data_IF_883550441157
#
_entry.id   IF_883550441157
#
_cell.length_a   1.000
_cell.length_b   1.000
_cell.length_c   1.000
_cell.angle_alpha   90.00
_cell.angle_beta   90.00
_cell.angle_gamma   90.00
#
_symmetry.space_group_name_H-M   'P 1'
#
loop_
_entity.id
_entity.type
_entity.pdbx_description
1 polymer ?
#
# COMPACT_ATOMS: atom_id res chain seq x y z
N UNK A 1 26.83 11.75 70.90
CA UNK A 1 27.03 11.41 69.36
C UNK A 1 26.13 10.64 69.05
N UNK A 2 25.70 11.05 68.21
CA UNK A 2 24.54 10.26 67.47
C UNK A 2 25.03 10.14 66.03
N UNK A 3 25.62 8.76 65.40
CA UNK A 3 25.40 8.22 64.82
C UNK A 3 24.62 8.24 63.45
N UNK A 4 24.22 8.13 61.98
CA UNK A 4 23.25 8.48 61.19
C UNK A 4 24.25 7.63 60.28
N UNK A 5 23.54 6.40 60.59
CA UNK A 5 23.93 5.33 59.24
C UNK A 5 22.52 5.21 58.24
N UNK A 6 23.36 6.54 57.31
CA UNK A 6 22.09 5.91 55.95
C UNK A 6 22.42 4.89 55.37
N UNK A 7 20.86 4.20 55.47
CA UNK A 7 21.28 3.35 54.18
C UNK A 7 21.27 3.95 52.86
N UNK A 8 21.78 4.28 51.67
CA UNK A 8 21.48 4.07 50.16
C UNK A 8 21.22 3.00 49.94
N UNK A 9 20.11 2.74 49.73
CA UNK A 9 19.51 1.34 49.14
C UNK A 9 19.44 1.91 47.83
N UNK A 10 20.18 0.99 47.04
CA UNK A 10 20.17 0.84 45.50
C UNK A 10 19.33 0.44 45.43
N UNK A 11 18.16 0.98 44.46
CA UNK A 11 16.66 0.26 43.98
C UNK A 11 17.67 -0.35 42.43
N UNK A 12 17.54 -1.66 42.32
CA UNK A 12 18.21 -2.24 41.30
C UNK A 12 17.00 -1.79 39.74
N UNK A 13 17.61 -0.81 39.13
CA UNK A 13 16.99 -0.75 37.72
C UNK A 13 16.88 -1.76 37.11
N UNK A 14 15.51 -2.57 36.85
CA UNK A 14 14.97 -3.39 36.59
C UNK A 14 14.44 -2.90 35.19
N UNK A 15 15.66 -2.93 34.53
CA UNK A 15 15.30 -3.10 32.71
C UNK A 15 14.57 -3.87 32.48
N UNK A 16 13.03 -3.44 32.36
CA UNK A 16 12.18 -4.28 31.86
C UNK A 16 12.32 -4.43 30.15
N UNK A 17 13.25 -5.52 30.37
CA UNK A 17 13.41 -5.86 28.60
C UNK A 17 11.93 -6.07 28.04
N UNK A 18 11.66 -5.13 27.20
CA UNK A 18 10.77 -5.67 26.80
C UNK A 18 10.54 -6.36 25.32
N UNK A 19 9.78 -7.25 25.51
CA UNK A 19 10.06 -8.25 24.35
C UNK A 19 10.11 -7.90 23.12
N UNK A 20 10.74 -8.52 22.18
CA UNK A 20 10.67 -7.63 20.80
C UNK A 20 9.62 -7.58 20.35
N UNK A 21 8.62 -6.45 19.53
CA UNK A 21 7.55 -6.20 19.52
C UNK A 21 7.46 -6.90 17.75
N UNK A 22 6.11 -8.22 17.52
CA UNK A 22 6.58 -8.71 16.48
C UNK A 22 5.81 -7.73 15.21
N UNK A 23 6.31 -8.00 14.08
CA UNK A 23 6.06 -6.71 12.57
C UNK A 23 4.79 -6.58 12.49
N UNK A 24 3.64 -7.35 12.73
CA UNK A 24 2.35 -7.01 13.31
C UNK A 24 1.78 -5.82 14.04
N UNK A 25 2.09 -6.22 15.41
CA UNK A 25 2.35 -5.10 16.76
C UNK A 25 2.93 -3.77 16.29
N UNK A 26 4.33 -3.89 15.64
CA UNK A 26 4.82 -2.50 14.93
C UNK A 26 3.65 -1.80 14.11
N UNK A 27 3.29 -2.89 13.28
CA UNK A 27 2.57 -2.11 11.78
C UNK A 27 0.92 -1.58 12.98
N UNK A 28 0.37 -2.14 13.80
CA UNK A 28 -0.43 -1.44 14.28
C UNK A 28 -0.46 -0.48 15.11
N UNK A 29 1.22 -0.05 15.89
CA UNK A 29 1.13 1.21 16.16
C UNK A 29 1.79 2.20 15.42
N UNK A 30 2.51 1.81 14.39
CA UNK A 30 2.58 2.63 13.43
C UNK A 30 1.09 3.21 12.46
N UNK A 31 -0.33 2.41 12.15
CA UNK A 31 -1.25 2.68 11.72
C UNK A 31 -1.84 3.35 12.42
N UNK A 32 -2.09 3.54 13.74
CA UNK A 32 -2.35 4.37 14.98
C UNK A 32 -2.21 5.71 15.07
N UNK A 33 -0.86 6.13 14.88
CA UNK A 33 -0.02 7.17 15.29
C UNK A 33 -0.07 7.62 14.37
N UNK A 34 -0.11 7.27 12.40
CA UNK A 34 -0.69 7.97 11.46
C UNK A 34 -1.86 8.60 11.41
N UNK A 35 -2.94 7.64 11.61
CA UNK A 35 -4.05 7.78 11.44
C UNK A 35 -4.29 8.64 12.65
N UNK A 36 -3.69 9.25 14.06
CA UNK A 36 -4.04 9.98 15.21
C UNK A 36 -3.27 11.12 14.66
N UNK A 37 -2.92 11.41 13.34
CA UNK A 37 -2.14 12.48 12.79
C UNK A 37 -3.07 12.92 11.46
N UNK A 38 -4.15 12.31 11.66
CA UNK A 38 -5.08 12.35 10.28
C UNK A 38 -4.61 12.12 9.06
N UNK A 39 -4.12 11.06 8.52
CA UNK A 39 -3.46 10.69 7.39
C UNK A 39 -3.50 8.98 7.44
N UNK A 40 -4.28 8.63 6.43
CA UNK A 40 -4.39 7.55 5.75
C UNK A 40 -2.88 6.24 5.75
N UNK A 41 -2.75 4.94 6.88
CA UNK A 41 -1.88 4.24 6.72
C UNK A 41 -1.85 3.75 5.64
N UNK A 42 -1.16 3.56 4.34
CA UNK A 42 -1.28 2.48 3.34
C UNK A 42 -0.53 1.37 3.51
N UNK A 43 0.95 1.63 3.96
CA UNK A 43 1.87 0.10 3.68
C UNK A 43 3.29 0.42 5.00
N UNK A 44 3.79 -0.53 5.26
CA UNK A 44 4.78 -0.97 5.81
C UNK A 44 5.88 -2.14 5.46
N UNK A 45 7.03 -1.81 5.47
CA UNK A 45 8.21 -2.20 4.91
C UNK A 45 9.02 -2.22 5.80
N UNK A 46 9.81 -3.04 6.28
CA UNK A 46 11.13 -3.46 6.50
C UNK A 46 11.93 -4.39 5.28
N UNK A 47 12.83 -2.95 4.70
CA UNK A 47 14.14 -3.29 3.81
C UNK A 47 15.30 -3.87 4.17
N UNK A 48 16.25 -4.19 3.27
CA UNK A 48 17.87 -4.97 3.33
C UNK A 48 18.72 -3.33 4.13
N UNK A 49 19.02 -3.22 5.13
CA UNK A 49 20.03 -2.41 5.93
C UNK A 49 19.38 -1.76 6.51
N UNK A 50 18.31 -2.44 7.50
CA UNK A 50 17.67 -1.63 8.59
C UNK A 50 17.08 -0.51 8.18
N UNK A 51 16.62 -0.56 6.76
CA UNK A 51 15.72 0.90 5.79
C UNK A 51 14.23 0.28 6.51
N UNK A 52 13.61 1.50 7.26
CA UNK A 52 12.23 1.14 7.59
C UNK A 52 11.27 2.28 6.04
N UNK A 53 10.70 1.77 5.31
CA UNK A 53 9.66 2.35 4.42
C UNK A 53 8.53 3.12 5.20
N UNK A 54 7.27 3.98 4.85
CA UNK A 54 6.55 3.99 5.68
C UNK A 54 5.10 5.07 4.46
N UNK A 55 3.99 3.93 4.09
CA UNK A 55 4.02 4.82 3.13
C UNK A 55 2.10 5.68 3.83
N UNK A 56 2.03 6.94 3.20
CA UNK A 56 0.90 7.14 3.85
C UNK A 56 0.06 8.36 3.06
N UNK A 57 -0.96 8.35 2.83
CA UNK A 57 -1.91 9.10 1.90
C UNK A 57 -2.53 9.92 2.82
N UNK A 58 -3.49 10.55 1.80
CA UNK A 58 -4.63 11.43 2.27
C UNK A 58 -5.42 11.54 1.41
N UNK A 59 -7.09 12.42 1.68
CA UNK A 59 -8.23 12.53 0.78
C UNK A 59 -8.12 14.23 0.87
N UNK A 60 -7.49 14.94 1.35
CA UNK A 60 -6.79 16.06 0.95
C UNK A 60 -6.78 16.50 -0.34
N UNK A 61 -6.96 17.33 -1.33
CA UNK A 61 -6.48 18.23 -2.51
C UNK A 61 -5.36 18.75 -2.37
N UNK A 62 -4.88 17.94 -3.33
CA UNK A 62 -2.84 18.26 -3.76
C UNK A 62 -2.10 16.93 -2.70
N UNK A 63 -2.50 15.84 -2.45
CA UNK A 63 -2.10 14.94 -1.79
C UNK A 63 -1.14 14.98 -0.40
N UNK A 64 -0.04 14.33 -0.70
CA UNK A 64 0.70 14.36 0.80
C UNK A 64 1.52 15.56 0.23
N UNK A 65 2.32 16.12 1.02
CA UNK A 65 3.27 16.97 1.20
C UNK A 65 4.74 16.76 1.24
N UNK A 66 5.94 17.09 1.20
CA UNK A 66 7.07 17.12 2.12
C UNK A 66 7.09 17.31 3.56
N UNK A 67 6.13 18.59 3.74
CA UNK A 67 6.07 19.00 5.47
C UNK A 67 5.44 18.11 6.46
N UNK A 68 4.10 16.85 5.63
CA UNK A 68 3.62 15.78 5.92
C UNK A 68 4.57 14.70 5.93
N UNK A 69 5.48 14.35 5.63
CA UNK A 69 5.97 13.32 5.34
C UNK A 69 7.00 13.52 6.64
N UNK A 70 7.36 14.39 6.89
CA UNK A 70 8.15 15.68 8.08
C UNK A 70 7.52 14.99 9.31
N UNK A 71 6.43 15.51 9.42
CA UNK A 71 5.51 15.42 10.59
C UNK A 71 5.60 14.05 11.31
N UNK A 72 4.81 12.95 9.83
CA UNK A 72 4.89 11.76 10.51
C UNK A 72 5.92 11.42 10.88
N UNK A 73 7.38 11.18 10.28
CA UNK A 73 8.85 10.99 10.30
C UNK A 73 9.20 11.06 11.95
N UNK A 74 8.73 12.31 12.60
CA UNK A 74 9.34 12.72 13.80
C UNK A 74 8.56 11.91 14.60
N UNK A 75 7.33 12.01 14.54
CA UNK A 75 6.36 11.14 15.29
C UNK A 75 7.04 9.40 15.67
N UNK A 76 7.06 8.76 14.17
CA UNK A 76 7.59 7.45 13.91
C UNK A 76 8.96 7.70 14.98
N UNK A 77 9.87 8.25 14.60
CA UNK A 77 10.65 8.22 15.16
C UNK A 77 10.80 8.32 16.93
N UNK A 78 10.03 9.26 17.72
CA UNK A 78 9.40 9.15 18.74
C UNK A 78 9.13 7.82 18.87
N UNK A 79 8.14 7.42 18.06
CA UNK A 79 7.50 5.74 18.86
C UNK A 79 8.41 4.82 18.41
N UNK A 80 9.20 4.59 17.37
CA UNK A 80 10.52 3.69 17.94
C UNK A 80 11.45 3.63 19.08
N UNK A 81 11.89 5.09 18.84
CA UNK A 81 12.45 5.22 20.12
C UNK A 81 11.80 4.68 21.49
N UNK A 82 10.58 5.15 21.89
CA UNK A 82 10.23 4.54 23.40
C UNK A 82 9.48 2.89 22.73
N UNK A 83 9.34 2.26 21.94
CA UNK A 83 9.15 1.09 21.91
C UNK A 83 10.27 0.41 21.43
N UNK A 84 11.34 0.68 21.30
CA UNK A 84 12.76 -0.36 21.56
C UNK A 84 12.46 -0.75 19.88
N UNK A 85 12.42 -0.12 19.00
CA UNK A 85 12.50 -0.53 17.57
C UNK A 85 13.99 0.16 16.76
N UNK A 86 14.68 -1.15 16.33
CA UNK A 86 16.11 -0.88 15.65
C UNK A 86 15.98 -0.84 14.24
N UNK A 87 16.47 0.50 13.40
CA UNK A 87 16.05 0.70 12.45
C UNK A 87 17.65 2.02 11.83
N UNK A 88 18.04 1.40 11.14
CA UNK A 88 18.99 2.07 10.14
C UNK A 88 18.39 3.77 9.32
N UNK A 89 17.64 3.33 8.56
CA UNK A 89 16.93 4.60 8.24
C UNK A 89 15.63 4.69 7.57
N UNK A 90 14.42 5.53 8.47
CA UNK A 90 13.30 5.97 8.00
C UNK A 90 13.19 6.56 7.29
N UNK A 91 12.42 6.16 6.07
CA UNK A 91 11.42 6.84 4.80
C UNK A 91 10.30 6.91 4.61
N UNK A 92 9.58 7.95 4.88
CA UNK A 92 7.77 8.51 4.79
C UNK A 92 7.98 8.67 3.70
N UNK A 93 7.06 8.22 2.83
CA UNK A 93 6.31 8.72 1.74
C UNK A 93 4.74 8.61 1.34
N UNK A 94 4.73 9.38 -0.06
CA UNK A 94 3.46 8.92 -0.34
C UNK A 94 3.21 7.56 -0.90
N UNK A 95 2.32 7.29 -1.71
CA UNK A 95 2.32 5.72 -2.65
C UNK A 95 2.33 6.54 -3.65
N UNK A 96 2.05 7.38 -4.59
CA UNK A 96 2.29 8.25 -5.94
C UNK A 96 0.95 7.23 -6.73
N UNK A 97 1.63 7.14 -7.97
CA UNK A 97 0.09 6.83 -9.13
C UNK A 97 -0.21 6.00 -9.20
N UNK A 98 0.99 4.86 -8.55
CA UNK A 98 0.57 3.40 -8.86
C UNK A 98 0.24 3.05 -6.88
N UNK A 99 -0.70 3.19 -6.61
CA UNK A 99 -0.67 3.19 -5.50
C UNK A 99 -1.04 1.60 -5.13
N UNK A 100 -0.24 1.05 -3.65
CA UNK A 100 -0.28 -0.77 -4.25
C UNK A 100 -1.96 -0.82 -3.29
N UNK A 101 -2.66 -1.80 -3.39
CA UNK A 101 -4.37 -2.34 -2.71
C UNK A 101 -3.82 -3.44 -1.98
N UNK A 102 -3.69 -3.29 -1.02
CA UNK A 102 -3.54 -4.42 -0.05
C UNK A 102 -4.85 -4.34 0.55
N UNK A 103 -5.79 -4.00 1.36
CA UNK A 103 -6.90 -3.86 2.16
C UNK A 103 -8.28 -3.70 1.41
N UNK A 104 -9.40 -4.13 1.52
CA UNK A 104 -10.51 -4.34 1.14
C UNK A 104 -11.02 -2.69 0.91
N UNK A 105 -10.77 -1.82 2.09
CA UNK A 105 -11.16 -0.55 2.06
C UNK A 105 -10.33 0.25 0.82
N UNK A 106 -9.23 -0.36 0.33
CA UNK A 106 -8.22 0.35 -0.46
C UNK A 106 -9.24 0.16 -1.86
N UNK A 107 -9.64 -1.16 -2.14
CA UNK A 107 -10.80 -1.78 -3.12
C UNK A 107 -11.81 -1.02 -3.36
N UNK A 108 -12.44 -1.13 -2.05
CA UNK A 108 -13.64 -0.11 -2.32
C UNK A 108 -13.85 1.33 -2.89
N UNK A 109 -12.71 2.05 -2.56
CA UNK A 109 -12.14 3.45 -2.02
C UNK A 109 -12.21 3.55 -3.72
N UNK A 110 -11.57 2.75 -4.59
CA UNK A 110 -10.92 2.67 -5.92
C UNK A 110 -12.09 1.93 -6.92
N UNK A 111 -12.84 2.33 -6.04
CA UNK A 111 -14.16 1.41 -7.52
C UNK A 111 -14.18 2.05 -8.62
N UNK A 112 -14.16 1.84 -9.92
CA UNK A 112 -14.27 2.60 -10.95
C UNK A 112 -13.02 3.17 -11.62
N UNK A 113 -11.76 2.64 -10.61
CA UNK A 113 -10.42 3.06 -11.46
C UNK A 113 -9.52 1.91 -11.99
N UNK A 114 -8.88 1.91 -12.99
CA UNK A 114 -7.95 0.92 -13.40
C UNK A 114 -6.76 0.59 -12.28
N UNK A 115 -7.07 -0.77 -12.34
CA UNK A 115 -5.88 -1.42 -11.48
C UNK A 115 -4.99 -2.71 -12.16
N UNK A 116 -4.10 -3.05 -11.83
CA UNK A 116 -3.16 -4.14 -12.39
C UNK A 116 -3.31 -5.60 -11.00
N UNK A 117 -3.59 -6.23 -11.22
CA UNK A 117 -3.46 -7.50 -10.50
C UNK A 117 -3.09 -8.66 -10.64
N UNK A 118 -2.38 -9.33 -9.75
CA UNK A 118 -1.30 -10.66 -9.46
C UNK A 118 -2.18 -11.58 -9.14
N UNK A 119 -2.44 -12.50 -9.32
CA UNK A 119 -2.98 -13.69 -8.16
C UNK A 119 -1.82 -14.71 -8.10
N UNK A 120 -2.00 -15.52 -7.00
CA UNK A 120 -1.37 -16.38 -6.80
C UNK A 120 -1.09 -17.55 -7.39
N UNK A 121 -2.67 -18.07 -8.10
CA UNK A 121 -2.97 -19.21 -9.32
C UNK A 121 -3.30 -18.33 -10.58
N UNK A 122 -2.95 -19.21 -11.52
CA UNK A 122 -3.77 -19.03 -12.73
C UNK A 122 -5.20 -18.52 -12.63
N UNK A 123 -6.14 -18.10 -12.85
CA UNK A 123 -7.64 -17.85 -13.08
C UNK A 123 -8.26 -18.06 -14.44
N UNK A 124 -8.89 -18.91 -14.47
CA UNK A 124 -9.65 -19.75 -15.61
C UNK A 124 -11.09 -19.16 -16.06
N UNK A 125 -11.19 -18.30 -17.32
CA UNK A 125 -12.59 -17.52 -17.85
C UNK A 125 -12.97 -17.82 -19.30
N UNK A 126 -13.55 -17.38 -19.75
CA UNK A 126 -13.96 -17.47 -20.91
C UNK A 126 -13.41 -16.60 -21.58
N UNK A 127 -12.49 -17.21 -22.78
CA UNK A 127 -11.98 -15.57 -23.48
C UNK A 127 -9.99 -15.51 -22.80
N UNK A 128 -9.81 -16.80 -22.01
CA UNK A 128 -8.63 -16.32 -21.20
C UNK A 128 -7.54 -17.91 -22.12
N UNK A 129 -6.52 -18.09 -22.21
CA UNK A 129 -5.74 -18.84 -22.29
C UNK A 129 -5.99 -20.11 -21.27
N UNK A 130 -5.79 -21.46 -22.38
CA UNK A 130 -5.85 -22.47 -21.72
C UNK A 130 -5.20 -22.80 -20.20
N UNK A 131 -4.16 -22.19 -20.28
CA UNK A 131 -3.27 -22.30 -19.21
C UNK A 131 -3.63 -21.08 -17.89
N UNK A 132 -4.78 -19.95 -18.32
CA UNK A 132 -5.42 -19.63 -17.36
C UNK A 132 -4.35 -17.97 -17.31
N UNK A 133 -4.84 -17.29 -16.58
CA UNK A 133 -4.14 -15.74 -16.62
C UNK A 133 -4.02 -15.40 -14.70
N UNK A 134 -2.79 -14.92 -14.26
CA UNK A 134 -2.02 -14.44 -13.25
C UNK A 134 -2.49 -13.24 -12.99
N UNK A 135 -2.07 -12.30 -14.30
CA UNK A 135 -1.84 -11.17 -14.49
C UNK A 135 -2.99 -10.18 -15.04
N UNK A 136 -3.68 -9.55 -14.16
CA UNK A 136 -5.24 -9.18 -15.00
C UNK A 136 -4.74 -7.34 -14.92
N UNK A 137 -5.24 -6.82 -15.94
CA UNK A 137 -4.72 -5.11 -16.19
C UNK A 137 -6.54 -4.90 -16.51
N UNK A 138 -6.90 -4.31 -15.73
CA UNK A 138 -8.65 -3.97 -16.08
C UNK A 138 -9.20 -2.62 -14.82
N UNK A 139 -10.54 -2.71 -14.46
CA UNK A 139 -10.91 -1.72 -14.31
C UNK A 139 -12.17 -2.99 -12.56
N UNK A 140 -11.61 -2.19 -11.81
CA UNK A 140 -12.80 -2.34 -10.38
C UNK A 140 -14.18 -2.23 -10.44
N UNK A 141 -15.00 -3.11 -10.66
CA UNK A 141 -16.48 -2.80 -10.68
C UNK A 141 -17.15 -2.83 -9.40
N UNK A 142 -16.84 -3.78 -8.14
CA UNK A 142 -17.33 -4.03 -7.48
C UNK A 142 -16.50 -4.47 -6.45
N UNK A 143 -16.52 -4.43 -4.99
CA UNK A 143 -15.85 -4.76 -3.69
C UNK A 143 -17.07 -5.64 -2.46
N UNK A 144 -17.80 -6.58 -2.49
CA UNK A 144 -18.18 -6.77 -1.33
C UNK A 144 -17.84 -7.25 -0.37
N UNK A 145 -18.24 -7.88 0.60
CA UNK A 145 -17.08 -8.06 2.08
C UNK A 145 -16.27 -7.46 2.82
N UNK A 146 -15.39 -7.87 3.95
CA UNK A 146 -14.82 -7.06 4.34
C UNK A 146 -13.38 -8.29 4.52
N UNK A 147 -12.22 -7.51 4.88
CA UNK A 147 -10.77 -8.64 5.59
C UNK A 147 -10.19 -9.28 4.04
N UNK A 148 -9.78 -10.32 4.51
CA UNK A 148 -9.02 -11.13 3.29
C UNK A 148 -9.95 -11.57 2.24
N UNK A 149 -11.27 -12.01 3.25
CA UNK A 149 -12.40 -12.44 1.68
C UNK A 149 -13.40 -12.03 1.25
N UNK A 150 -12.87 -10.59 1.19
CA UNK A 150 -14.08 -9.64 0.42
C UNK A 150 -13.38 -9.78 -1.10
N UNK A 151 -15.00 -10.19 -1.76
CA UNK A 151 -14.57 -10.81 -3.06
C UNK A 151 -14.91 -9.20 -3.93
N UNK A 152 -14.22 -9.46 -5.42
CA UNK A 152 -13.54 -8.11 -6.17
C UNK A 152 -14.40 -8.77 -7.31
N UNK A 153 -15.28 -7.88 -7.80
CA UNK A 153 -15.43 -7.91 -9.35
C UNK A 153 -15.10 -6.96 -10.01
N UNK A 154 -14.49 -7.62 -11.28
CA UNK A 154 -13.14 -7.02 -12.04
C UNK A 154 -13.39 -7.22 -13.41
N UNK A 155 -13.29 -5.91 -14.17
CA UNK A 155 -13.84 -6.00 -15.29
C UNK A 155 -12.13 -6.46 -16.15
N UNK A 156 -11.81 -7.38 -16.81
CA UNK A 156 -10.39 -7.78 -17.57
C UNK A 156 -10.49 -6.63 -19.00
N UNK A 157 -9.67 -6.14 -19.33
CA UNK A 157 -9.60 -5.24 -20.19
C UNK A 157 -8.20 -5.27 -20.51
N UNK A 158 -7.08 -5.75 -22.57
CA UNK A 158 -5.93 -5.79 -22.34
C UNK A 158 -5.92 -3.96 -22.25
N UNK A 159 -5.57 -3.81 -21.36
CA UNK A 159 -5.37 -1.97 -20.93
C UNK A 159 -3.94 -1.79 -21.66
N UNK A 160 -3.72 -1.28 -22.84
CA UNK A 160 -2.67 -0.75 -23.23
C UNK A 160 -1.86 0.80 -22.41
N UNK A 161 -1.89 0.78 -21.42
CA UNK A 161 -1.24 2.05 -21.10
C UNK A 161 0.01 2.65 -21.37
N UNK A 162 0.26 3.43 -22.00
CA UNK A 162 1.73 3.87 -22.60
C UNK A 162 2.08 4.61 -21.74
N UNK A 163 3.43 4.29 -21.33
CA UNK A 163 4.19 4.87 -20.35
C UNK A 163 4.98 6.10 -20.96
N UNK A 164 5.24 6.20 -22.23
CA UNK A 164 5.78 7.19 -22.73
C UNK A 164 4.37 7.86 -24.30
N UNK A 165 5.12 8.65 -24.29
CA UNK A 165 4.42 9.75 -25.47
C UNK A 165 4.40 8.99 -26.59
N UNK A 166 5.74 8.78 -27.50
CA UNK A 166 5.60 7.79 -28.03
C UNK A 166 4.82 6.25 -28.53
N UNK A 167 4.45 6.07 -27.58
CA UNK A 167 3.80 4.07 -27.31
C UNK A 167 2.33 4.93 -27.04
N UNK A 168 1.79 6.01 -26.82
CA UNK A 168 0.39 6.35 -27.01
C UNK A 168 0.01 6.82 -28.31
N UNK A 169 1.19 7.41 -29.02
CA UNK A 169 0.64 7.39 -30.60
C UNK A 169 0.86 5.97 -31.21
N UNK A 170 1.61 4.93 -31.22
CA UNK A 170 1.22 4.04 -31.60
C UNK A 170 0.64 3.03 -31.02
N UNK A 171 0.00 2.88 -29.99
CA UNK A 171 -1.52 2.02 -29.28
C UNK A 171 -2.62 2.80 -29.80
N UNK A 172 -2.96 4.01 -29.83
CA UNK A 172 -3.71 4.43 -30.98
C UNK A 172 -4.03 4.16 -32.39
N UNK A 173 -3.02 3.84 -33.16
CA UNK A 173 -2.86 3.43 -34.13
C UNK A 173 -3.03 1.85 -34.56
N UNK A 174 -2.89 0.90 -33.15
CA UNK A 174 -3.21 -0.08 -33.02
C UNK A 174 -4.74 -0.54 -32.51
N UNK A 175 -4.61 0.01 -32.09
CA UNK A 175 -6.60 0.06 -31.22
C UNK A 175 -7.43 0.46 -32.26
N UNK A 176 -7.23 1.30 -33.56
CA UNK A 176 -8.05 1.87 -34.56
C UNK A 176 -8.22 0.32 -35.41
N UNK A 177 -7.40 -0.65 -35.55
CA UNK A 177 -7.24 -1.49 -36.24
C UNK A 177 -7.83 -2.84 -35.60
N UNK A 178 -7.60 -2.86 -34.40
CA UNK A 178 -7.97 -4.30 -33.85
C UNK A 178 -9.53 -4.33 -33.08
N UNK A 179 -10.39 -4.85 -33.60
CA UNK A 179 -11.81 -4.93 -33.07
C UNK A 179 -11.37 -5.09 -31.14
N UNK A 180 -11.88 -3.89 -30.56
CA UNK A 180 -11.51 -4.13 -28.96
C UNK A 180 -12.96 -5.44 -28.25
N UNK A 181 -12.28 -6.56 -27.87
CA UNK A 181 -12.81 -7.39 -27.36
C UNK A 181 -13.83 -7.25 -26.40
N UNK A 182 -14.88 -7.31 -25.82
CA UNK A 182 -15.57 -7.65 -25.09
C UNK A 182 -15.24 -7.74 -24.04
N UNK A 183 -15.46 -6.72 -22.95
CA UNK A 183 -14.42 -6.97 -21.45
C UNK A 183 -14.95 -8.34 -20.64
N UNK A 184 -13.85 -8.96 -20.25
CA UNK A 184 -14.17 -10.42 -19.35
C UNK A 184 -14.52 -9.94 -18.37
N UNK A 185 -15.99 -10.41 -17.59
CA UNK A 185 -15.82 -10.35 -15.94
C UNK A 185 -15.19 -11.24 -15.53
N UNK A 186 -14.40 -10.95 -14.16
CA UNK A 186 -13.78 -11.97 -13.61
C UNK A 186 -13.93 -11.66 -11.98
N UNK A 187 -14.03 -12.83 -11.56
CA UNK A 187 -14.80 -12.53 -9.59
C UNK A 187 -13.56 -13.07 -8.91
N UNK A 188 -13.30 -12.96 -7.91
CA UNK A 188 -12.26 -13.47 -7.02
C UNK A 188 -11.65 -13.21 -5.77
N UNK A 189 -11.60 -13.57 -4.78
CA UNK A 189 -11.39 -13.02 -3.46
C UNK A 189 -10.13 -12.49 -3.08
N UNK A 190 -9.92 -11.63 -2.01
CA UNK A 190 -8.51 -10.87 -1.58
C UNK A 190 -7.87 -11.80 -1.59
N UNK A 191 -7.80 -13.08 -0.69
CA UNK A 191 -6.82 -13.82 -0.67
C UNK A 191 -5.82 -14.28 -1.58
N UNK A 192 -6.70 -14.21 -2.56
CA UNK A 192 -6.02 -14.98 -4.12
C UNK A 192 -5.44 -14.01 -4.72
N UNK A 193 -5.08 -12.88 -3.55
CA UNK A 193 -4.43 -11.55 -4.81
C UNK A 193 -2.60 -11.72 -4.07
N UNK A 194 -1.64 -11.83 -4.73
CA UNK A 194 -0.55 -11.68 -4.66
C UNK A 194 0.20 -10.29 -4.43
N UNK A 195 -0.42 -9.69 -5.52
CA UNK A 195 -0.36 -7.83 -5.59
C UNK A 195 -1.46 -7.69 -6.57
N UNK A 196 -1.45 -5.99 -5.59
CA UNK A 196 -2.75 -5.22 -7.03
C UNK A 196 -2.05 -3.57 -6.74
N UNK A 197 -2.14 -2.87 -7.62
CA UNK A 197 -1.44 -1.74 -8.08
C UNK A 197 -2.78 -1.40 -8.68
N UNK A 198 -3.15 0.58 -8.13
CA UNK A 198 -3.82 1.29 -9.53
C UNK A 198 -2.81 1.13 -10.45
N UNK A 199 -3.51 1.43 -11.66
CA UNK A 199 -3.02 1.86 -12.77
C UNK A 199 -2.69 3.56 -13.07
N UNK A 200 -1.89 4.32 -13.15
CA UNK A 200 -2.00 5.79 -13.70
C UNK A 200 -2.71 5.82 -14.83
N UNK A 201 -3.48 6.78 -15.22
CA UNK A 201 -3.77 6.81 -16.61
C UNK A 201 -3.24 8.76 -16.63
N UNK A 202 -1.86 8.59 -17.24
CA UNK A 202 -1.01 9.66 -17.65
C UNK A 202 -1.59 10.32 -18.55
N UNK A 203 -2.53 11.23 -18.38
CA UNK A 203 -3.19 12.45 -19.61
C UNK A 203 -1.79 12.91 -19.89
N UNK A 204 -0.84 12.57 -20.83
CA UNK A 204 -0.51 13.39 -21.59
C UNK A 204 -0.66 14.43 -22.65
N UNK A 205 -2.32 15.33 -22.12
CA UNK A 205 -2.13 16.59 -22.67
C UNK A 205 -2.03 17.40 -21.71
N UNK A 206 -0.77 17.67 -21.80
CA UNK A 206 -0.70 19.29 -21.15
C UNK A 206 -1.50 20.11 -20.91
N UNK A 207 -2.66 20.72 -20.04
CA UNK A 207 -3.49 21.42 -19.99
C UNK A 207 -2.99 22.85 -20.48
N UNK A 208 -3.52 23.55 -21.70
CA UNK A 208 -2.80 24.90 -22.09
C UNK A 208 -3.22 26.11 -21.09
#
# INVERSE_FOLDING_TARGET
PFFFFGFFGEFPRTRFASMPKSTAQITELIESTVTGLGYEFVDFERLARGLVRITIDTDREGGISVDDCEAVSDQITHLFTVEGVDYERLEVSSPGVERPLKRARDWKRFVGSPAHVELYEPMHAEGFPEAGRRKLDGKILAVEGEGSEARVRFSFEELHIARTPSQAVRDKKKAAKTPVAAPVVVEFDLVDVDRANLIAELDFRGKK
#
